data_IF_405527364584
#
_entry.id   IF_405527364584
#
_cell.length_a   1.000
_cell.length_b   1.000
_cell.length_c   1.000
_cell.angle_alpha   90.00
_cell.angle_beta   90.00
_cell.angle_gamma   90.00
#
_symmetry.space_group_name_H-M   'P 1'
#
loop_
_entity.id
_entity.type
_entity.pdbx_description
1 polymer ?
#
# COMPACT_ATOMS: atom_id res chain seq x y z
N UNK A 1 -2.19 -18.31 0.38
CA UNK A 1 -0.63 -17.77 1.12
C UNK A 1 0.70 -18.54 1.16
N UNK A 2 0.32 -19.76 1.56
CA UNK A 2 1.65 -20.57 1.73
C UNK A 2 2.69 -21.04 0.35
N UNK A 3 2.81 -20.54 -0.80
CA UNK A 3 2.97 -21.33 -1.64
C UNK A 3 4.16 -20.10 -2.41
N UNK A 4 3.84 -18.65 -2.41
CA UNK A 4 4.23 -17.16 -1.59
C UNK A 4 5.84 -17.89 -1.23
N UNK A 5 5.75 -17.91 0.18
CA UNK A 5 6.79 -17.95 0.94
C UNK A 5 7.67 -19.34 0.79
N UNK A 6 7.20 -20.14 0.58
CA UNK A 6 8.16 -21.43 0.62
C UNK A 6 8.96 -21.07 -0.97
N UNK A 7 8.46 -20.26 -2.14
CA UNK A 7 9.15 -19.94 -3.29
C UNK A 7 10.18 -18.96 -3.12
N UNK A 8 9.97 -18.32 -2.05
CA UNK A 8 11.17 -16.80 -1.63
C UNK A 8 12.09 -17.62 -0.77
N UNK A 9 12.07 -18.82 0.47
CA UNK A 9 12.93 -19.93 1.10
C UNK A 9 13.59 -20.30 -0.04
N UNK A 10 13.07 -21.11 -1.08
CA UNK A 10 13.78 -21.54 -1.79
C UNK A 10 14.69 -20.68 -2.82
N UNK A 11 14.52 -19.63 -2.74
CA UNK A 11 15.27 -18.33 -3.76
C UNK A 11 16.25 -17.84 -2.57
N UNK A 12 15.80 -17.60 -1.09
CA UNK A 12 17.19 -17.53 -0.32
C UNK A 12 18.17 -18.33 -0.37
N UNK A 13 17.72 -19.98 -0.81
CA UNK A 13 19.04 -20.96 -0.53
C UNK A 13 19.33 -20.87 -1.48
N UNK A 14 19.39 -20.95 -3.20
CA UNK A 14 19.45 -20.64 -3.90
C UNK A 14 20.92 -19.22 -3.84
N UNK A 15 20.46 -18.33 -3.28
CA UNK A 15 21.25 -17.39 -3.46
C UNK A 15 22.20 -17.36 -2.49
N UNK A 16 21.94 -18.32 -1.16
CA UNK A 16 23.38 -18.60 -0.51
C UNK A 16 24.71 -19.50 -1.19
N UNK A 17 25.96 -18.94 -1.24
CA UNK A 17 26.64 -20.33 -1.79
C UNK A 17 26.81 -21.41 -0.95
N UNK A 18 26.68 -22.42 -1.15
CA UNK A 18 26.51 -23.51 -1.02
C UNK A 18 28.24 -24.24 -1.45
N UNK A 19 29.13 -23.50 -0.73
CA UNK A 19 30.75 -23.94 -0.49
C UNK A 19 31.03 -24.92 0.45
N UNK A 20 31.61 -25.79 0.30
CA UNK A 20 32.20 -26.78 1.20
C UNK A 20 33.29 -25.94 1.13
N UNK A 21 33.35 -25.39 2.06
CA UNK A 21 34.72 -24.71 2.47
C UNK A 21 35.51 -25.77 3.40
N UNK A 22 36.16 -26.18 3.33
CA UNK A 22 37.63 -26.67 4.20
C UNK A 22 38.28 -25.57 5.18
N UNK A 23 37.70 -25.84 6.64
CA UNK A 23 37.93 -25.04 7.72
C UNK A 23 39.27 -23.91 7.67
N UNK A 24 40.49 -23.03 7.03
CA UNK A 24 40.51 -22.12 7.67
C UNK A 24 40.24 -21.13 8.25
N UNK A 25 40.98 -20.76 9.27
CA UNK A 25 40.42 -19.94 10.53
C UNK A 25 40.33 -18.23 10.02
N UNK A 26 39.46 -18.20 8.97
CA UNK A 26 39.70 -16.71 8.33
C UNK A 26 37.77 -16.56 8.66
N UNK A 27 37.62 -15.37 9.69
CA UNK A 27 36.61 -14.74 10.18
C UNK A 27 35.54 -14.83 9.56
N UNK A 28 34.63 -15.85 10.08
CA UNK A 28 33.27 -15.48 10.23
C UNK A 28 32.57 -14.69 9.93
N UNK A 29 32.79 -13.27 10.93
CA UNK A 29 32.36 -12.09 11.27
C UNK A 29 32.01 -11.42 10.02
N UNK A 30 32.35 -10.97 8.68
CA UNK A 30 32.45 -10.56 7.43
C UNK A 30 30.77 -10.60 6.65
N UNK A 31 29.92 -11.70 6.95
CA UNK A 31 29.12 -12.14 6.31
C UNK A 31 27.65 -12.08 6.68
N UNK A 32 27.97 -12.40 8.10
CA UNK A 32 26.75 -12.06 8.45
C UNK A 32 25.95 -10.78 9.16
N UNK A 33 26.54 -10.12 9.05
CA UNK A 33 26.16 -8.60 9.21
C UNK A 33 25.35 -7.89 7.80
N UNK A 34 25.90 -8.79 6.61
CA UNK A 34 25.75 -8.37 5.36
C UNK A 34 23.83 -9.08 4.96
N UNK A 35 23.88 -10.30 5.46
CA UNK A 35 22.99 -11.24 5.39
C UNK A 35 21.58 -10.14 5.93
N UNK A 36 21.93 -9.97 7.14
CA UNK A 36 21.26 -9.20 8.00
C UNK A 36 20.99 -7.85 7.00
N UNK A 37 21.54 -7.20 6.71
CA UNK A 37 21.22 -5.97 5.95
C UNK A 37 19.91 -5.98 4.42
N UNK A 38 21.13 -7.35 3.72
CA UNK A 38 20.09 -8.38 2.58
C UNK A 38 17.97 -8.67 3.50
N UNK A 39 18.54 -9.05 4.40
CA UNK A 39 17.20 -9.46 4.98
C UNK A 39 16.19 -8.48 4.98
N UNK A 40 17.04 -7.30 5.89
CA UNK A 40 16.12 -5.79 6.37
C UNK A 40 15.79 -4.78 4.98
N UNK A 41 16.55 -4.74 3.83
CA UNK A 41 16.37 -4.46 2.32
C UNK A 41 15.27 -5.00 1.73
N UNK A 42 14.80 -6.95 1.88
CA UNK A 42 14.40 -7.11 1.11
C UNK A 42 12.89 -7.40 1.82
N UNK A 43 12.61 -7.15 3.12
CA UNK A 43 11.62 -7.82 3.63
C UNK A 43 10.86 -6.27 4.57
N UNK A 44 11.81 -5.18 4.80
CA UNK A 44 11.09 -4.29 5.41
C UNK A 44 11.88 -2.79 5.67
N UNK A 45 11.03 -1.83 5.11
CA UNK A 45 11.38 -0.13 5.16
C UNK A 45 12.84 0.42 4.69
N UNK A 46 13.00 -0.15 3.66
CA UNK A 46 14.94 0.77 2.79
C UNK A 46 14.37 1.53 2.81
N UNK A 47 14.55 3.07 2.30
CA UNK A 47 14.66 4.11 2.30
C UNK A 47 15.74 4.05 0.78
N UNK A 48 15.41 5.19 -0.23
CA UNK A 48 16.51 5.26 -1.24
C UNK A 48 18.14 5.53 -0.52
N UNK A 49 18.16 6.01 0.69
CA UNK A 49 19.47 5.90 0.82
C UNK A 49 20.24 4.63 1.43
N UNK A 50 19.30 3.75 1.85
CA UNK A 50 19.81 2.31 1.95
C UNK A 50 19.73 1.89 1.11
N UNK A 51 20.03 1.60 0.35
CA UNK A 51 19.84 1.04 -1.19
C UNK A 51 20.95 1.42 -1.64
N UNK A 52 21.44 2.75 -1.54
CA UNK A 52 22.36 3.50 -2.13
C UNK A 52 23.55 3.06 -1.10
N UNK A 53 23.85 2.71 0.17
CA UNK A 53 24.69 2.39 1.04
C UNK A 53 24.97 0.66 0.77
N UNK A 54 23.67 -0.21 0.33
CA UNK A 54 23.85 -1.64 0.17
C UNK A 54 24.50 -1.51 -1.28
N UNK A 55 24.52 -0.76 -1.95
CA UNK A 55 25.06 -0.74 -3.32
C UNK A 55 27.18 -0.73 -3.08
N UNK A 56 26.83 -0.21 -2.52
CA UNK A 56 27.97 0.70 -1.84
C UNK A 56 28.78 -0.50 -1.15
N UNK A 57 28.29 -0.88 -0.14
CA UNK A 57 28.86 -2.56 0.23
C UNK A 57 29.41 -3.44 -1.24
N UNK A 58 28.03 -4.08 -1.51
CA UNK A 58 28.50 -5.11 -2.78
C UNK A 58 29.45 -4.59 -3.65
N UNK A 59 29.62 -3.24 -3.87
CA UNK A 59 30.74 -2.72 -4.70
C UNK A 59 31.72 -2.82 -4.14
N UNK A 60 32.36 -2.57 -2.83
CA UNK A 60 33.41 -2.57 -2.33
C UNK A 60 33.68 -4.41 -1.93
N UNK A 61 32.39 -5.05 -2.18
CA UNK A 61 32.83 -6.34 -1.75
C UNK A 61 33.20 -6.75 -3.08
N UNK A 62 32.88 -6.80 -4.49
CA UNK A 62 33.53 -6.69 -5.95
C UNK A 62 34.68 -6.69 -6.12
N UNK A 63 34.96 -5.18 -5.07
CA UNK A 63 36.42 -4.89 -5.53
C UNK A 63 37.79 -5.66 -4.47
N UNK A 64 36.81 -6.19 -3.46
CA UNK A 64 38.04 -7.03 -2.45
C UNK A 64 37.70 -8.23 -3.19
N UNK A 65 36.78 -9.18 -3.75
CA UNK A 65 36.84 -10.55 -4.54
C UNK A 65 37.52 -10.26 -5.59
N UNK A 66 37.19 -9.03 -6.64
CA UNK A 66 38.41 -8.69 -7.77
C UNK A 66 40.04 -8.77 -7.48
N UNK A 67 40.49 -8.39 -6.15
CA UNK A 67 41.98 -8.04 -5.49
C UNK A 67 41.88 -9.74 -5.33
N UNK A 68 41.23 -10.66 -4.53
CA UNK A 68 41.11 -11.72 -4.07
C UNK A 68 41.55 -12.82 -5.48
N UNK A 69 40.74 -12.66 -6.40
CA UNK A 69 41.05 -12.92 -7.94
C UNK A 69 42.28 -12.56 -8.56
N UNK A 70 43.14 -11.81 -8.31
CA UNK A 70 44.28 -11.34 -9.09
C UNK A 70 45.06 -12.48 -8.16
N UNK A 71 45.13 -12.14 -6.57
CA UNK A 71 45.92 -13.19 -6.22
C UNK A 71 45.80 -14.24 -6.48
N UNK A 72 44.55 -15.35 -6.59
CA UNK A 72 44.21 -16.80 -6.75
C UNK A 72 44.44 -16.90 -8.68
N UNK A 73 44.43 -16.32 -9.22
CA UNK A 73 44.31 -16.75 -10.49
C UNK A 73 45.90 -16.41 -11.30
N UNK A 74 46.76 -16.06 -10.13
CA UNK A 74 48.19 -16.81 -10.19
C UNK A 74 48.13 -18.35 -9.55
N UNK A 75 47.14 -19.18 -9.03
CA UNK A 75 47.38 -20.32 -8.75
C UNK A 75 46.41 -21.15 -9.22
N UNK A 76 45.15 -20.75 -10.46
CA UNK A 76 44.54 -21.92 -10.58
C UNK A 76 42.72 -21.33 -12.17
N UNK A 77 42.60 -21.97 -13.01
CA UNK A 77 41.95 -21.19 -14.11
C UNK A 77 40.40 -21.15 -13.39
N UNK A 78 39.77 -21.43 -12.60
CA UNK A 78 38.71 -21.12 -12.57
C UNK A 78 37.53 -20.70 -11.86
N UNK A 79 38.13 -19.61 -11.35
CA UNK A 79 38.02 -18.47 -10.13
C UNK A 79 37.20 -17.49 -10.82
N UNK A 80 37.52 -17.06 -11.96
CA UNK A 80 36.95 -15.75 -13.19
C UNK A 80 35.48 -16.30 -13.47
N UNK A 81 35.25 -17.23 -13.72
CA UNK A 81 33.83 -17.91 -13.65
C UNK A 81 32.56 -17.33 -12.98
N UNK A 82 33.20 -17.89 -11.64
CA UNK A 82 32.41 -18.05 -10.32
C UNK A 82 32.53 -16.52 -10.17
N UNK A 83 33.30 -15.79 -10.01
CA UNK A 83 33.01 -14.70 -9.76
C UNK A 83 31.92 -13.55 -11.10
N UNK A 84 32.41 -14.06 -12.04
CA UNK A 84 31.10 -13.43 -12.82
C UNK A 84 29.99 -14.11 -12.55
N UNK A 85 29.86 -15.08 -12.20
CA UNK A 85 28.01 -15.56 -11.61
C UNK A 85 27.61 -14.97 -10.41
N UNK A 86 28.72 -14.59 -9.32
CA UNK A 86 28.50 -13.96 -8.19
C UNK A 86 28.36 -12.34 -8.28
N UNK A 87 29.08 -11.64 -9.10
CA UNK A 87 28.47 -10.33 -9.93
C UNK A 87 27.03 -9.88 -10.63
N UNK A 88 26.82 -11.31 -11.00
CA UNK A 88 25.51 -11.00 -12.06
C UNK A 88 24.39 -11.09 -10.79
N UNK A 89 24.42 -12.49 -9.68
CA UNK A 89 23.78 -12.29 -8.66
C UNK A 89 23.58 -11.28 -7.46
N UNK A 90 24.49 -10.80 -7.40
CA UNK A 90 24.53 -9.43 -6.72
C UNK A 90 23.83 -8.44 -7.63
N UNK A 91 24.15 -8.07 -9.16
CA UNK A 91 23.18 -7.05 -10.13
C UNK A 91 21.76 -7.58 -9.66
N UNK A 92 21.33 -8.50 -10.14
CA UNK A 92 20.01 -9.20 -10.23
C UNK A 92 19.53 -8.75 -8.32
N UNK A 93 20.36 -8.96 -7.88
CA UNK A 93 19.74 -8.71 -6.25
C UNK A 93 18.81 -7.28 -5.89
N UNK A 94 20.07 -6.21 -6.48
CA UNK A 94 20.31 -5.08 -6.86
C UNK A 94 19.10 -4.45 -6.98
N UNK A 95 19.06 -4.85 -8.26
CA UNK A 95 17.94 -4.61 -9.01
C UNK A 95 16.44 -4.57 -8.25
N UNK A 96 16.11 -6.05 -7.97
CA UNK A 96 15.08 -6.65 -7.62
C UNK A 96 14.42 -5.54 -6.48
N UNK A 97 15.82 -5.31 -5.51
CA UNK A 97 15.46 -4.41 -4.24
C UNK A 97 15.29 -3.09 -4.39
N UNK A 98 16.03 -2.52 -6.06
CA UNK A 98 15.46 -1.39 -6.35
C UNK A 98 13.90 -1.03 -6.99
N UNK A 99 13.16 -2.24 -7.37
CA UNK A 99 12.33 -2.72 -8.03
C UNK A 99 11.15 -2.56 -6.59
N UNK A 100 11.21 -3.10 -5.56
CA UNK A 100 10.83 -3.22 -4.23
C UNK A 100 10.43 -2.10 -4.01
N UNK A 101 11.82 -1.00 -3.59
CA UNK A 101 11.70 -0.06 -2.84
C UNK A 101 10.38 0.89 -3.75
N UNK A 102 10.55 1.04 -4.69
CA UNK A 102 9.56 1.64 -6.04
C UNK A 102 8.40 1.42 -5.47
N UNK A 103 8.19 -0.16 -5.50
CA UNK A 103 7.01 -0.42 -5.33
C UNK A 103 6.31 -0.05 -4.06
N UNK A 104 6.90 0.01 -3.08
CA UNK A 104 6.89 0.01 -1.49
C UNK A 104 6.14 1.39 -2.10
N UNK A 105 7.04 2.60 -2.31
CA UNK A 105 6.38 4.11 -2.11
C UNK A 105 5.05 4.15 -2.95
N UNK A 106 4.64 3.74 -4.29
CA UNK A 106 3.48 4.04 -4.67
C UNK A 106 2.75 3.45 -3.97
N UNK A 107 2.92 2.21 -3.53
CA UNK A 107 1.97 1.82 -2.26
C UNK A 107 1.09 2.60 -1.26
N UNK A 108 2.51 3.31 -0.68
CA UNK A 108 2.05 4.38 0.28
C UNK A 108 1.57 5.79 -0.34
N UNK A 109 1.94 5.92 -1.56
CA UNK A 109 1.00 6.85 -2.33
C UNK A 109 -1.06 6.33 -2.59
N UNK A 110 -0.55 5.67 -2.72
CA UNK A 110 -1.81 4.77 -3.24
C UNK A 110 -2.77 4.58 -2.01
N UNK A 111 -2.12 4.45 -0.89
CA UNK A 111 -2.48 4.40 0.58
C UNK A 111 -3.34 5.74 0.69
N UNK A 112 -2.15 6.57 1.23
CA UNK A 112 -2.99 8.50 0.95
C UNK A 112 -4.17 8.57 0.49
N UNK A 113 -4.00 8.52 -0.93
CA UNK A 113 -5.04 8.74 -1.89
C UNK A 113 -6.30 8.09 -1.52
N UNK A 114 -6.25 6.86 -1.27
CA UNK A 114 -7.34 6.37 -1.00
C UNK A 114 -7.83 6.72 0.54
N UNK A 115 -7.05 7.03 0.97
CA UNK A 115 -7.24 7.69 2.88
C UNK A 115 -8.05 9.01 2.36
N UNK A 116 -7.46 9.60 1.89
CA UNK A 116 -8.04 10.86 1.25
C UNK A 116 -9.79 10.90 0.82
N UNK A 117 -9.34 10.28 -0.09
CA UNK A 117 -11.19 9.70 -0.90
C UNK A 117 -12.06 9.20 -0.05
N UNK A 118 -11.40 8.20 1.00
CA UNK A 118 -12.22 7.95 1.70
C UNK A 118 -13.35 8.69 2.96
N UNK A 119 -12.02 9.48 3.25
CA UNK A 119 -12.47 10.60 4.27
C UNK A 119 -13.41 11.76 3.15
N UNK A 120 -13.22 12.14 2.14
CA UNK A 120 -14.00 12.96 1.05
C UNK A 120 -15.58 12.18 0.92
N UNK A 121 -15.67 10.59 0.76
CA UNK A 121 -16.67 10.03 0.71
C UNK A 121 -17.37 9.98 1.76
N UNK A 122 -16.83 9.94 3.13
CA UNK A 122 -17.47 9.74 4.56
C UNK A 122 -18.42 10.96 4.39
N UNK A 123 -17.53 12.29 4.57
CA UNK A 123 -17.73 13.71 4.71
C UNK A 123 -19.20 13.98 3.49
N UNK A 124 -19.34 13.55 2.31
CA UNK A 124 -20.17 14.01 1.68
C UNK A 124 -21.59 12.93 1.91
N UNK A 125 -21.25 11.89 2.79
CA UNK A 125 -22.47 10.90 2.94
C UNK A 125 -22.64 11.37 3.94
N UNK A 126 -22.14 12.58 5.39
CA UNK A 126 -23.11 12.88 6.28
C UNK A 126 -23.66 13.88 5.43
N UNK A 127 -23.25 14.56 4.99
CA UNK A 127 -23.75 15.79 4.02
C UNK A 127 -25.47 15.17 3.42
N UNK A 128 -25.03 13.93 2.93
CA UNK A 128 -26.69 13.64 2.40
C UNK A 128 -27.70 13.03 2.97
N UNK A 129 -26.97 12.02 4.37
CA UNK A 129 -27.76 11.95 5.32
C UNK A 129 -28.11 13.27 5.95
N UNK A 130 -27.66 14.63 6.61
CA UNK A 130 -28.48 15.43 7.26
C UNK A 130 -29.29 16.28 6.29
N UNK A 131 -29.17 16.15 4.96
CA UNK A 131 -30.01 16.59 3.90
C UNK A 131 -31.74 15.68 3.64
N UNK A 132 -31.40 14.38 4.10
CA UNK A 132 -32.38 13.91 3.88
C UNK A 132 -33.38 13.50 5.05
N UNK A 133 -32.22 13.52 6.32
CA UNK A 133 -33.18 14.33 7.71
C UNK A 133 -33.70 15.10 7.26
N UNK A 134 -33.63 16.29 7.05
CA UNK A 134 -34.06 17.75 7.05
C UNK A 134 -35.78 17.35 5.89
N UNK A 135 -35.39 16.60 4.64
CA UNK A 135 -36.46 16.69 3.77
C UNK A 135 -37.42 15.71 4.36
N UNK A 136 -36.88 14.63 5.23
CA UNK A 136 -38.15 13.90 5.82
C UNK A 136 -38.84 14.37 6.91
N UNK A 137 -38.37 15.36 7.72
CA UNK A 137 -38.59 16.20 8.43
C UNK A 137 -39.90 16.73 7.98
N UNK A 138 -40.11 17.66 7.27
CA UNK A 138 -40.49 18.64 6.50
C UNK A 138 -41.74 17.42 5.54
N UNK A 139 -41.91 16.34 5.12
CA UNK A 139 -42.80 15.62 4.56
C UNK A 139 -43.76 14.92 5.94
N UNK A 140 -42.85 14.72 6.73
CA UNK A 140 -43.87 14.25 8.33
C UNK A 140 -44.54 15.79 8.23
N UNK A 141 -44.31 16.73 8.41
CA UNK A 141 -44.56 17.75 8.72
C UNK A 141 -45.94 18.12 7.93
N UNK A 142 -45.91 17.99 6.51
CA UNK A 142 -47.08 18.37 5.41
C UNK A 142 -48.38 17.40 5.61
N UNK A 143 -47.41 15.76 5.92
CA UNK A 143 -48.64 15.05 6.08
C UNK A 143 -49.15 15.19 7.22
N UNK A 144 -48.62 15.45 8.42
CA UNK A 144 -49.41 15.87 9.78
C UNK A 144 -50.41 17.10 9.53
N UNK A 145 -50.17 17.99 8.90
CA UNK A 145 -51.10 18.92 8.25
C UNK A 145 -52.25 18.53 7.88
N UNK A 146 -51.81 17.43 6.48
CA UNK A 146 -52.82 17.01 5.66
C UNK A 146 -54.07 16.04 6.54
N UNK A 147 -52.99 15.44 7.81
CA UNK A 147 -53.96 14.42 8.72
C UNK A 147 -55.05 15.03 9.72
N UNK A 148 -54.86 16.43 9.87
CA UNK A 148 -55.28 17.52 10.81
C UNK A 148 -56.75 18.05 9.97
N UNK A 149 -56.21 18.24 8.82
CA UNK A 149 -57.27 18.88 7.55
C UNK A 149 -57.65 18.24 7.36
N UNK A 150 -57.60 16.92 6.84
CA UNK A 150 -58.64 15.67 7.13
C UNK A 150 -59.83 15.39 7.80
N UNK A 151 -59.57 15.33 9.00
CA UNK A 151 -60.23 15.54 10.28
C UNK A 151 -61.02 16.42 10.41
N UNK A 152 -60.78 17.49 9.75
CA UNK A 152 -61.45 18.95 10.19
C UNK A 152 -62.43 19.13 9.20
N UNK A 153 -62.22 18.51 8.15
CA UNK A 153 -63.25 18.24 6.49
C UNK A 153 -64.05 17.25 7.50
N UNK A 154 -64.00 15.68 7.88
CA UNK A 154 -64.48 14.97 8.26
C UNK A 154 -65.41 15.72 9.41
N UNK A 155 -65.15 16.69 9.91
CA UNK A 155 -65.97 17.24 11.02
C UNK A 155 -66.43 18.33 10.24
N UNK A 156 -66.66 18.50 9.12
CA UNK A 156 -67.64 19.62 8.53
C UNK A 156 -67.01 20.80 8.24
N UNK A 157 -66.07 21.18 8.49
CA UNK A 157 -65.29 22.32 8.35
C UNK A 157 -64.14 22.51 6.88
N UNK A 158 -63.85 23.79 6.61
CA UNK A 158 -63.07 23.56 5.33
C UNK A 158 -61.99 24.30 5.65
N UNK A 159 -61.13 23.05 5.91
CA UNK A 159 -59.37 23.24 6.14
C UNK A 159 -59.13 24.15 4.91
N UNK A 160 -57.85 25.13 5.32
CA UNK A 160 -57.08 26.38 4.39
C UNK A 160 -56.22 25.20 3.34
N UNK A 161 -55.45 24.09 4.01
CA UNK A 161 -54.96 23.23 3.32
C UNK A 161 -55.63 22.49 1.93
N UNK A 162 -56.95 22.22 2.32
CA UNK A 162 -57.33 21.65 1.57
C UNK A 162 -58.54 22.47 0.28
N UNK A 163 -58.81 23.53 1.24
CA UNK A 163 -59.58 24.72 0.30
C UNK A 163 -59.31 25.83 0.56
N UNK A 164 -57.52 26.35 -0.17
CA UNK A 164 -57.05 27.76 -0.01
C UNK A 164 -58.49 28.52 0.04
N UNK A 165 -58.48 29.87 0.95
CA UNK A 165 -59.64 31.16 0.59
C UNK A 165 -59.50 31.56 -0.41
N UNK A 166 -58.66 31.55 -1.66
CA UNK A 166 -58.53 32.39 -2.31
C UNK A 166 -59.44 31.92 -3.60
N UNK A 167 -59.51 30.09 -3.72
CA UNK A 167 -60.20 29.33 -4.21
C UNK A 167 -61.58 29.78 -3.92
N UNK A 168 -62.36 29.94 -2.47
CA UNK A 168 -63.61 30.01 -2.25
C UNK A 168 -64.13 31.63 -2.34
N UNK A 169 -63.20 32.61 -2.47
CA UNK A 169 -63.28 33.88 -2.78
C UNK A 169 -63.87 34.09 -4.58
N UNK A 170 -63.21 32.84 -5.40
CA UNK A 170 -63.67 32.98 -6.65
C UNK A 170 -64.64 32.59 -7.14
N UNK A 171 -65.02 31.58 -5.94
CA UNK A 171 -66.72 30.66 -6.25
C UNK A 171 -67.62 31.47 -5.91
N UNK A 172 -67.42 32.39 -4.88
CA UNK A 172 -69.01 33.03 -4.04
C UNK A 172 -68.79 34.39 -4.75
N UNK A 173 -68.08 35.10 -5.66
CA UNK A 173 -68.26 35.92 -6.49
C UNK A 173 -68.97 35.16 -8.10
#
# INVERSE_FOLDING_TARGET
MNAHFNTTILLINELIPEGVFQPSDVSKRAILPFIGEIGKHLFGLATTGDVATLASHINMLTRQNNKMLGALAQHGGDFSSYISQVDHRFNNMLAAIGQNSKTLLLLEQALLDTEENIRYQYQKSEEVIATQMLESQQIRHELEKLQIATAEFAAGKLPAILIPPHVLAESIN
#
